data_IF_066159091842
#
_entry.id   IF_066159091842
#
_cell.length_a   1.000
_cell.length_b   1.000
_cell.length_c   1.000
_cell.angle_alpha   90.00
_cell.angle_beta   90.00
_cell.angle_gamma   90.00
#
_symmetry.space_group_name_H-M   'P 1'
#
loop_
_entity.id
_entity.type
_entity.pdbx_description
1 polymer ?
#
# COMPACT_ATOMS: atom_id res chain seq x y z
N UNK A 1 -5.60 -58.18 -22.14
CA UNK A 1 -4.90 -56.71 -22.04
C UNK A 1 -4.81 -56.65 -20.45
N UNK A 2 -3.71 -56.31 -20.48
CA UNK A 2 -3.51 -55.91 -18.44
C UNK A 2 -2.54 -54.45 -18.69
N UNK A 3 -3.25 -53.46 -18.06
CA UNK A 3 -2.91 -52.36 -18.80
C UNK A 3 -2.13 -51.39 -16.85
N UNK A 4 -0.93 -51.91 -16.96
CA UNK A 4 -0.20 -51.09 -15.45
C UNK A 4 0.54 -49.55 -15.72
N UNK A 5 -0.36 -48.79 -14.75
CA UNK A 5 0.15 -47.31 -15.28
C UNK A 5 0.57 -46.76 -14.22
N UNK A 6 2.28 -46.63 -14.58
CA UNK A 6 3.01 -46.04 -13.52
C UNK A 6 3.43 -44.66 -14.11
N UNK A 7 3.18 -44.04 -12.65
CA UNK A 7 3.61 -42.61 -12.82
C UNK A 7 5.60 -42.08 -12.65
N UNK A 8 5.80 -41.76 -13.67
CA UNK A 8 7.21 -41.12 -13.92
C UNK A 8 7.96 -40.83 -13.06
N UNK A 9 7.26 -39.53 -13.07
CA UNK A 9 7.44 -38.33 -12.25
C UNK A 9 6.32 -37.41 -11.74
N UNK A 10 6.48 -37.09 -10.35
CA UNK A 10 5.53 -36.34 -9.93
C UNK A 10 6.45 -35.05 -9.90
N UNK A 11 5.99 -34.58 -10.15
CA UNK A 11 7.20 -32.60 -9.74
C UNK A 11 7.26 -32.83 -8.01
N UNK A 12 8.07 -32.54 -7.31
CA UNK A 12 8.28 -32.01 -5.97
C UNK A 12 7.38 -31.09 -6.03
N UNK A 13 6.05 -31.83 -4.93
CA UNK A 13 4.95 -31.16 -4.49
C UNK A 13 5.15 -30.88 -3.41
N UNK A 14 5.84 -30.00 -2.31
CA UNK A 14 5.78 -29.76 -1.10
C UNK A 14 4.72 -29.70 -0.22
N UNK A 15 4.16 -28.85 -1.05
CA UNK A 15 2.93 -28.26 -0.32
C UNK A 15 1.85 -29.75 0.06
N UNK A 16 2.30 -31.38 -0.45
CA UNK A 16 1.68 -32.20 0.05
C UNK A 16 2.14 -32.25 1.13
N UNK A 17 3.26 -31.96 1.89
CA UNK A 17 3.74 -31.94 3.35
C UNK A 17 2.41 -30.92 4.44
N UNK A 18 2.10 -30.58 3.85
CA UNK A 18 1.05 -29.49 4.53
C UNK A 18 0.24 -30.09 5.59
N UNK A 19 -0.11 -29.94 7.05
CA UNK A 19 -0.33 -30.54 8.00
C UNK A 19 -1.94 -29.95 7.79
N UNK A 20 -2.71 -30.60 8.26
CA UNK A 20 -4.87 -30.55 8.18
C UNK A 20 -5.08 -30.28 9.33
N UNK A 21 -5.79 -29.30 10.19
CA UNK A 21 -6.84 -29.72 10.83
C UNK A 21 -8.28 -29.95 10.68
N UNK A 22 -8.82 -31.11 11.38
CA UNK A 22 -10.05 -31.28 11.21
C UNK A 22 -11.25 -31.00 12.05
N UNK A 23 -12.17 -30.31 12.28
CA UNK A 23 -13.36 -30.12 13.51
C UNK A 23 -14.63 -31.11 13.02
N UNK A 24 -15.06 -31.81 13.28
CA UNK A 24 -16.01 -32.37 12.99
C UNK A 24 -16.68 -32.72 11.54
N UNK A 25 -16.78 -31.49 11.10
CA UNK A 25 -17.35 -31.66 9.11
C UNK A 25 -16.16 -30.20 8.65
N UNK A 26 -16.05 -29.69 9.27
CA UNK A 26 -14.86 -28.87 8.94
C UNK A 26 -13.44 -28.92 8.88
N UNK A 27 -12.55 -29.25 7.51
CA UNK A 27 -11.35 -29.53 7.46
C UNK A 27 -11.04 -28.43 7.09
N UNK A 28 -9.53 -27.57 7.39
CA UNK A 28 -8.56 -26.45 7.07
C UNK A 28 -7.25 -26.81 6.97
N UNK A 29 -6.12 -26.11 6.21
CA UNK A 29 -4.88 -25.99 5.83
C UNK A 29 -4.55 -25.84 7.35
N UNK A 30 -3.17 -26.34 8.17
CA UNK A 30 -2.71 -25.84 9.11
C UNK A 30 -1.25 -24.59 8.44
N UNK A 31 -1.38 -23.61 8.95
CA UNK A 31 -0.31 -22.53 8.00
C UNK A 31 0.92 -22.68 8.61
N UNK A 32 1.04 -22.80 10.22
CA UNK A 32 2.54 -23.29 10.89
C UNK A 32 2.79 -24.19 10.76
N UNK A 33 4.57 -23.97 10.63
CA UNK A 33 4.98 -25.15 10.29
C UNK A 33 5.36 -26.00 11.93
N UNK A 34 5.02 -25.82 12.49
CA UNK A 34 4.90 -26.57 14.34
C UNK A 34 3.17 -26.72 13.99
N UNK A 35 3.37 -28.36 15.03
CA UNK A 35 2.05 -28.36 15.76
C UNK A 35 2.19 -27.56 16.88
N UNK A 36 0.12 -27.50 17.31
CA UNK A 36 0.16 -26.91 18.45
C UNK A 36 0.82 -27.14 19.95
N UNK A 37 1.58 -26.55 20.45
CA UNK A 37 2.26 -27.27 21.70
C UNK A 37 1.34 -27.63 22.99
N UNK A 38 -0.18 -27.41 23.21
CA UNK A 38 -0.93 -28.00 23.60
C UNK A 38 -1.44 -29.81 22.99
N UNK A 39 -0.66 -30.60 23.07
CA UNK A 39 -1.33 -31.74 22.55
C UNK A 39 -2.00 -33.25 22.97
N UNK A 40 -3.16 -33.32 22.99
CA UNK A 40 -3.84 -34.93 23.71
C UNK A 40 -4.32 -35.57 22.60
N UNK A 41 -4.23 -36.93 23.28
CA UNK A 41 -3.91 -38.63 22.07
C UNK A 41 -5.54 -38.46 21.69
N UNK A 42 -6.23 -37.83 22.96
CA UNK A 42 -8.22 -38.34 22.53
C UNK A 42 -8.65 -37.14 22.50
N UNK A 43 -9.89 -37.31 22.18
CA UNK A 43 -10.87 -36.04 22.48
C UNK A 43 -11.65 -36.08 24.11
N UNK A 44 -11.53 -37.26 24.68
CA UNK A 44 -12.18 -37.24 26.21
C UNK A 44 -10.60 -36.98 26.97
N UNK A 45 -9.43 -36.63 26.75
CA UNK A 45 -8.65 -35.97 27.07
C UNK A 45 -8.28 -34.85 27.37
N UNK A 46 -8.65 -34.29 26.02
CA UNK A 46 -9.17 -32.72 25.76
C UNK A 46 -9.72 -32.17 26.87
N UNK A 47 -10.90 -32.64 26.91
CA UNK A 47 -12.19 -32.30 28.23
C UNK A 47 -11.10 -32.43 29.40
N UNK A 48 -10.62 -33.42 29.83
CA UNK A 48 -10.09 -33.72 30.60
C UNK A 48 -8.77 -32.26 31.47
N UNK A 49 -8.28 -32.20 30.33
CA UNK A 49 -6.64 -31.55 29.92
C UNK A 49 -5.62 -32.21 30.69
N UNK A 50 -5.98 -33.44 30.11
CA UNK A 50 -4.56 -34.91 30.15
C UNK A 50 -4.30 -34.68 29.16
N UNK A 51 -3.40 -33.32 28.70
CA UNK A 51 -2.76 -33.00 27.87
C UNK A 51 -1.13 -32.66 27.64
N UNK A 52 -0.37 -33.40 26.66
CA UNK A 52 1.25 -33.46 26.66
C UNK A 52 1.57 -31.61 26.00
N UNK A 53 1.94 -30.50 27.25
CA UNK A 53 2.22 -29.15 26.91
C UNK A 53 3.76 -29.00 26.83
N UNK A 54 3.63 -29.42 24.52
CA UNK A 54 5.16 -28.87 24.55
C UNK A 54 5.46 -27.52 24.20
N UNK A 55 5.70 -26.72 24.99
CA UNK A 55 5.39 -25.39 24.29
C UNK A 55 6.84 -24.84 24.93
N UNK A 56 7.46 -23.55 23.88
CA UNK A 56 7.90 -22.71 24.86
C UNK A 56 7.92 -21.51 25.72
N UNK A 57 8.20 -21.51 26.66
CA UNK A 57 7.36 -19.97 27.72
C UNK A 57 8.47 -19.62 27.89
N UNK A 58 8.63 -18.13 27.91
CA UNK A 58 9.51 -17.56 29.02
C UNK A 58 8.94 -17.16 30.06
N UNK A 59 9.40 -17.60 31.27
CA UNK A 59 8.87 -17.16 32.68
C UNK A 59 10.30 -16.05 33.22
N UNK A 60 9.48 -14.89 33.53
CA UNK A 60 10.17 -13.60 33.93
C UNK A 60 9.88 -13.95 35.49
N UNK A 61 11.11 -13.96 36.49
CA UNK A 61 10.89 -14.00 37.98
C UNK A 61 10.48 -12.72 38.22
N UNK A 62 9.43 -12.14 39.04
CA UNK A 62 9.11 -10.96 39.66
C UNK A 62 9.24 -10.62 41.24
N UNK A 63 9.34 -9.86 42.08
CA UNK A 63 9.32 -9.80 43.31
C UNK A 63 8.56 -10.70 43.68
N UNK A 64 7.21 -10.25 43.68
CA UNK A 64 6.43 -11.07 44.58
C UNK A 64 5.24 -12.38 43.66
N UNK A 65 5.83 -12.54 42.04
CA UNK A 65 4.66 -12.89 40.84
C UNK A 65 5.99 -13.67 39.94
N UNK A 66 5.83 -14.81 39.73
CA UNK A 66 6.07 -15.20 38.68
C UNK A 66 5.56 -15.20 37.25
N UNK A 67 5.80 -14.20 36.29
CA UNK A 67 4.60 -14.12 34.78
C UNK A 67 5.59 -14.67 33.72
N UNK A 68 4.86 -15.58 33.45
CA UNK A 68 5.13 -16.73 32.12
C UNK A 68 3.99 -16.22 31.22
N UNK A 69 5.61 -15.82 30.39
CA UNK A 69 4.37 -15.44 28.87
C UNK A 69 4.74 -17.03 27.34
N UNK A 70 3.87 -17.86 27.25
CA UNK A 70 4.17 -18.60 26.11
C UNK A 70 3.17 -17.94 25.26
N UNK A 71 4.23 -18.52 23.85
CA UNK A 71 3.46 -18.63 22.72
C UNK A 71 2.10 -19.12 22.55
N UNK A 72 0.84 -18.55 22.19
CA UNK A 72 -0.52 -19.00 22.08
C UNK A 72 -0.90 -19.29 20.51
N UNK A 73 -0.91 -20.91 19.89
CA UNK A 73 -1.46 -21.35 19.19
C UNK A 73 -2.53 -21.06 18.74
N UNK A 74 -3.49 -20.31 18.38
CA UNK A 74 -5.13 -19.81 18.19
C UNK A 74 -5.46 -20.96 17.13
N UNK A 75 -5.77 -21.94 17.37
CA UNK A 75 -6.39 -22.81 16.53
C UNK A 75 -7.71 -22.54 15.44
N UNK A 76 -8.44 -21.63 16.09
CA UNK A 76 -9.75 -21.46 15.76
C UNK A 76 -9.70 -20.00 14.35
N UNK A 77 -8.41 -19.19 14.51
CA UNK A 77 -7.80 -18.37 13.36
C UNK A 77 -7.99 -19.25 12.05
N UNK A 78 -7.58 -20.44 12.54
CA UNK A 78 -6.98 -21.10 10.72
C UNK A 78 -8.32 -21.19 10.11
N UNK A 79 -9.77 -21.47 11.10
CA UNK A 79 -10.90 -21.54 10.26
C UNK A 79 -11.65 -20.52 10.34
N UNK A 80 -11.48 -19.59 10.38
CA UNK A 80 -11.30 -17.92 10.27
C UNK A 80 -10.89 -17.57 8.73
N UNK A 81 -10.17 -18.11 8.22
CA UNK A 81 -9.36 -17.81 7.04
C UNK A 81 -10.12 -18.90 5.92
N UNK A 82 -11.07 -18.03 5.23
CA UNK A 82 -11.35 -18.82 3.93
C UNK A 82 -10.67 -19.39 2.90
N UNK A 83 -9.23 -18.91 2.78
CA UNK A 83 -8.38 -19.31 1.62
C UNK A 83 -8.10 -20.73 2.56
N UNK A 84 -8.30 -20.95 3.83
CA UNK A 84 -7.56 -21.65 4.47
C UNK A 84 -8.07 -23.26 4.77
N UNK A 85 -9.90 -23.13 4.84
CA UNK A 85 -10.68 -24.03 4.86
C UNK A 85 -11.21 -24.74 3.26
N UNK A 86 -11.52 -26.22 3.40
CA UNK A 86 -11.31 -27.10 2.23
C UNK A 86 -12.54 -26.44 1.42
N UNK A 87 -12.64 -26.61 0.13
CA UNK A 87 -11.82 -27.09 -0.54
C UNK A 87 -11.18 -25.68 -0.70
N UNK A 88 -9.59 -26.19 -0.84
CA UNK A 88 -8.97 -24.68 -0.94
C UNK A 88 -7.51 -25.44 -1.91
N UNK A 89 -7.59 -24.38 -2.90
CA UNK A 89 -6.87 -24.56 -3.94
C UNK A 89 -5.19 -24.06 -3.68
N UNK A 90 -4.09 -24.12 -4.09
CA UNK A 90 -2.99 -23.54 -3.90
C UNK A 90 -2.24 -24.34 -5.45
N UNK A 91 -1.25 -23.09 -5.45
CA UNK A 91 -0.95 -23.32 -7.36
C UNK A 91 -0.84 -24.26 -7.78
N UNK A 92 -0.37 -25.52 -7.35
CA UNK A 92 -0.60 -26.38 -8.51
C UNK A 92 -1.40 -27.84 -8.37
N UNK A 93 -2.10 -27.35 -6.95
CA UNK A 93 -2.85 -28.70 -6.05
C UNK A 93 -4.16 -28.24 -5.45
N UNK A 94 -5.50 -28.82 -5.74
CA UNK A 94 -6.94 -28.36 -5.18
C UNK A 94 -7.07 -29.47 -3.96
N UNK A 95 -6.93 -29.16 -2.84
CA UNK A 95 -7.81 -29.90 -1.41
C UNK A 95 -8.88 -29.86 -1.15
N UNK A 96 -9.57 -31.40 -1.20
CA UNK A 96 -10.71 -31.67 -1.07
C UNK A 96 -11.24 -32.29 0.07
N UNK A 97 -12.30 -32.38 0.40
CA UNK A 97 -12.95 -33.19 1.46
C UNK A 97 -13.22 -34.43 0.81
N UNK A 98 -12.33 -35.67 1.12
CA UNK A 98 -13.07 -37.29 0.96
C UNK A 98 -13.85 -37.66 1.63
N UNK A 99 -15.19 -38.28 1.66
CA UNK A 99 -15.62 -39.20 2.28
C UNK A 99 -15.13 -40.51 3.31
N UNK A 100 -13.98 -40.98 2.78
CA UNK A 100 -13.59 -41.90 3.15
C UNK A 100 -11.98 -41.90 3.79
N UNK A 101 -11.18 -40.79 3.36
CA UNK A 101 -9.97 -40.66 3.17
C UNK A 101 -9.69 -38.62 4.19
N UNK A 102 -10.56 -38.72 4.51
CA UNK A 102 -10.61 -37.18 5.48
C UNK A 102 -10.13 -36.18 4.05
N UNK A 103 -9.20 -36.45 3.78
CA UNK A 103 -8.21 -34.85 2.62
C UNK A 103 -7.90 -35.62 1.10
N UNK A 104 -8.21 -35.24 -0.24
CA UNK A 104 -7.67 -35.71 -1.36
C UNK A 104 -7.35 -34.59 -2.24
N UNK A 105 -6.11 -35.11 -2.43
CA UNK A 105 -5.68 -33.83 -3.49
C UNK A 105 -5.51 -33.94 -4.67
N UNK A 106 -6.31 -32.80 -5.93
CA UNK A 106 -6.32 -32.84 -6.97
C UNK A 106 -5.41 -32.13 -7.59
N UNK A 107 -4.06 -32.70 -8.45
CA UNK A 107 -3.27 -32.17 -9.27
C UNK A 107 -3.31 -31.19 -10.08
N UNK A 108 -3.34 -29.99 -10.31
CA UNK A 108 -3.65 -28.94 -11.30
C UNK A 108 -2.68 -29.06 -12.49
N UNK A 109 -1.58 -29.34 -12.71
CA UNK A 109 -0.14 -29.51 -13.47
C UNK A 109 -0.25 -30.90 -14.38
N UNK A 110 0.55 -30.48 -14.99
CA UNK A 110 0.69 -32.45 -15.75
C UNK A 110 1.53 -33.18 -14.89
N UNK A 111 1.24 -34.56 -14.85
CA UNK A 111 1.91 -35.82 -14.39
C UNK A 111 2.79 -36.67 -15.31
N UNK A 112 3.76 -36.62 -15.45
CA UNK A 112 4.48 -37.87 -16.17
C UNK A 112 4.04 -39.00 -15.85
N UNK A 113 3.42 -39.82 -16.86
CA UNK A 113 2.54 -41.02 -16.46
C UNK A 113 2.83 -42.10 -17.73
N UNK A 114 4.00 -43.42 -17.38
CA UNK A 114 3.88 -44.19 -18.15
C UNK A 114 2.41 -45.09 -18.10
N UNK A 115 2.29 -45.45 -19.50
CA UNK A 115 1.51 -46.36 -19.49
C UNK A 115 1.69 -47.89 -20.28
N UNK A 116 2.41 -48.54 -19.33
CA UNK A 116 2.63 -50.14 -20.05
C UNK A 116 1.16 -50.82 -19.92
N UNK A 117 1.29 -51.06 -21.31
CA UNK A 117 0.16 -52.20 -22.10
C UNK A 117 0.99 -53.65 -21.93
N UNK A 118 0.23 -54.54 -21.06
CA UNK A 118 0.97 -55.67 -21.26
C UNK A 118 0.07 -56.50 -22.28
N UNK A 119 0.28 -56.86 -23.64
CA UNK A 119 -0.58 -56.94 -24.55
C UNK A 119 -0.09 -58.94 -24.79
N UNK A 120 -0.66 -59.89 -24.34
CA UNK A 120 -0.61 -61.33 -24.31
C UNK A 120 -0.21 -61.68 -25.92
N UNK A 121 -0.43 -61.41 -26.96
CA UNK A 121 -1.00 -61.70 -28.38
C UNK A 121 0.37 -60.61 -29.49
N UNK A 122 0.65 -61.48 -30.09
CA UNK A 122 1.79 -60.81 -31.21
C UNK A 122 1.03 -59.98 -31.84
N UNK A 123 1.53 -58.35 -31.62
CA UNK A 123 0.80 -57.59 -32.80
C UNK A 123 1.01 -57.38 -34.22
N UNK A 124 0.34 -57.98 -35.01
CA UNK A 124 0.61 -58.34 -36.60
C UNK A 124 0.83 -56.89 -36.83
N UNK A 125 -0.14 -55.62 -36.91
CA UNK A 125 -0.51 -54.49 -37.85
C UNK A 125 -0.82 -53.42 -36.24
N UNK A 126 0.33 -52.36 -36.26
CA UNK A 126 0.34 -51.17 -35.53
C UNK A 126 -0.11 -49.68 -36.41
N UNK A 127 -1.53 -49.50 -36.66
CA UNK A 127 -2.11 -47.81 -37.56
C UNK A 127 -1.64 -46.57 -36.15
N UNK A 128 -0.90 -46.24 -36.01
CA UNK A 128 -0.75 -44.81 -35.44
C UNK A 128 -1.65 -43.74 -36.36
N UNK A 129 -3.28 -43.11 -36.19
CA UNK A 129 -3.63 -42.53 -36.27
C UNK A 129 -3.19 -41.31 -35.55
N UNK A 130 -2.17 -40.39 -36.10
CA UNK A 130 -2.10 -39.30 -35.43
C UNK A 130 -3.26 -38.00 -36.30
N UNK A 131 -4.34 -37.33 -35.24
CA UNK A 131 -5.20 -36.34 -35.42
C UNK A 131 -3.95 -35.26 -35.49
N UNK A 132 -3.95 -34.98 -36.89
CA UNK A 132 -3.20 -33.76 -37.06
C UNK A 132 -3.95 -32.25 -37.41
N UNK A 133 -4.06 -32.16 -35.65
CA UNK A 133 -4.88 -31.00 -35.84
C UNK A 133 -4.25 -29.84 -35.82
N UNK A 134 -4.75 -28.51 -36.11
CA UNK A 134 -3.29 -27.14 -36.00
C UNK A 134 -4.51 -26.69 -34.68
N UNK A 135 -3.45 -26.08 -33.86
CA UNK A 135 -4.12 -25.66 -32.47
C UNK A 135 -3.52 -24.34 -32.37
N UNK A 136 -4.03 -22.81 -32.47
CA UNK A 136 -3.47 -21.72 -32.27
C UNK A 136 -4.34 -21.03 -31.26
N UNK A 137 -3.57 -20.15 -30.60
CA UNK A 137 -3.80 -19.12 -29.30
C UNK A 137 -3.12 -17.90 -29.51
N UNK A 138 -4.36 -17.13 -29.16
CA UNK A 138 -3.73 -15.65 -29.33
C UNK A 138 -3.12 -15.23 -28.48
N UNK A 139 -2.36 -14.12 -28.64
CA UNK A 139 -1.68 -13.09 -27.70
C UNK A 139 -2.16 -12.77 -26.23
N UNK A 140 -1.72 -13.22 -24.75
CA UNK A 140 -2.51 -13.11 -23.77
C UNK A 140 -1.76 -11.95 -23.07
N UNK A 141 -2.84 -11.63 -21.81
CA UNK A 141 -1.76 -10.86 -20.85
C UNK A 141 -1.79 -11.50 -19.64
N UNK A 142 -0.57 -11.63 -18.33
CA UNK A 142 -0.73 -12.27 -17.27
C UNK A 142 -1.19 -11.02 -15.99
N UNK A 143 -1.74 -11.61 -15.20
CA UNK A 143 -2.11 -10.71 -14.26
C UNK A 143 -1.78 -11.35 -12.49
N UNK A 144 -1.50 -10.80 -11.92
CA UNK A 144 -0.79 -11.40 -10.26
C UNK A 144 0.22 -10.57 -10.04
N UNK A 145 0.84 -11.90 -9.69
CA UNK A 145 2.40 -11.15 -8.67
C UNK A 145 3.28 -11.91 -8.98
N UNK A 146 4.78 -11.10 -8.78
CA UNK A 146 5.95 -11.63 -8.81
C UNK A 146 6.87 -12.20 -7.34
N UNK A 147 7.60 -13.35 -7.27
CA UNK A 147 8.15 -13.56 -5.91
C UNK A 147 6.89 -13.68 -5.30
N UNK A 148 5.84 -14.44 -5.70
CA UNK A 148 4.44 -14.83 -4.59
C UNK A 148 4.42 -15.93 -4.49
N UNK A 149 3.86 -16.34 -3.41
CA UNK A 149 2.95 -17.65 -3.65
C UNK A 149 1.94 -18.07 -4.28
N UNK A 150 1.10 -16.67 -5.00
CA UNK A 150 0.36 -16.63 -5.49
C UNK A 150 0.48 -16.96 -7.46
N UNK A 151 1.50 -16.83 -7.21
CA UNK A 151 1.84 -16.53 -8.63
C UNK A 151 1.22 -15.62 -9.82
N UNK A 152 1.00 -15.72 -11.25
CA UNK A 152 0.19 -14.86 -11.93
C UNK A 152 0.27 -15.81 -12.88
N UNK A 153 -1.48 -15.75 -13.12
CA UNK A 153 -2.36 -16.44 -13.98
C UNK A 153 -2.18 -15.68 -15.35
N UNK A 154 -2.93 -16.25 -16.38
CA UNK A 154 -3.51 -15.89 -17.79
C UNK A 154 -4.34 -16.55 -18.59
N UNK A 155 -5.66 -16.14 -19.13
CA UNK A 155 -6.80 -16.63 -19.16
C UNK A 155 -6.85 -17.06 -20.84
N UNK A 156 -5.87 -18.38 -21.72
CA UNK A 156 -5.87 -18.70 -22.56
C UNK A 156 -6.89 -19.13 -23.28
N UNK A 157 -7.54 -18.75 -24.49
CA UNK A 157 -8.16 -19.24 -25.79
C UNK A 157 -8.03 -20.36 -26.70
N UNK A 158 -7.81 -21.53 -26.56
CA UNK A 158 -7.53 -22.26 -27.88
C UNK A 158 -8.29 -22.49 -28.69
N UNK A 159 -8.36 -22.45 -29.45
CA UNK A 159 -8.68 -22.94 -30.72
C UNK A 159 -7.85 -23.97 -31.84
N UNK A 160 -8.86 -24.97 -32.19
CA UNK A 160 -8.16 -26.06 -32.78
C UNK A 160 -9.05 -26.12 -34.46
N UNK A 161 -8.57 -26.53 -35.19
CA UNK A 161 -9.43 -26.38 -36.71
C UNK A 161 -10.13 -27.49 -37.18
N UNK A 162 -10.03 -28.86 -36.79
CA UNK A 162 -11.24 -29.87 -37.04
C UNK A 162 -12.04 -30.36 -35.64
N UNK A 163 -11.33 -30.53 -34.99
CA UNK A 163 -12.26 -31.26 -33.98
C UNK A 163 -11.48 -30.82 -32.22
N UNK A 164 -12.26 -31.47 -31.06
CA UNK A 164 -11.67 -31.05 -29.85
C UNK A 164 -10.84 -31.90 -29.79
N UNK A 165 -10.02 -31.18 -29.28
CA UNK A 165 -8.08 -32.16 -29.10
C UNK A 165 -7.77 -31.67 -27.69
N UNK A 166 -6.58 -32.14 -27.65
CA UNK A 166 -5.70 -31.51 -26.24
C UNK A 166 -4.53 -31.01 -27.12
N UNK A 167 -4.11 -29.70 -26.70
CA UNK A 167 -2.81 -29.32 -26.62
C UNK A 167 -1.98 -28.75 -26.14
N UNK A 168 -0.76 -29.04 -26.00
CA UNK A 168 0.52 -29.38 -25.61
C UNK A 168 1.15 -27.73 -25.64
N UNK A 169 1.37 -26.76 -24.12
CA UNK A 169 1.91 -25.47 -24.36
C UNK A 169 3.42 -25.44 -24.04
N UNK A 170 4.37 -24.52 -24.36
CA UNK A 170 5.44 -24.90 -23.88
C UNK A 170 5.96 -23.34 -23.46
N UNK A 171 6.20 -23.11 -22.65
CA UNK A 171 6.61 -21.71 -21.91
C UNK A 171 8.06 -21.55 -21.33
N UNK A 172 9.09 -21.36 -22.37
CA UNK A 172 10.26 -21.88 -21.21
C UNK A 172 10.78 -22.68 -20.93
N UNK A 173 10.78 -23.25 -19.40
CA UNK A 173 10.75 -24.29 -18.70
C UNK A 173 9.32 -24.63 -18.07
N UNK A 174 8.46 -24.57 -18.43
CA UNK A 174 6.92 -24.56 -17.94
C UNK A 174 6.31 -25.21 -18.93
N UNK A 175 5.80 -26.06 -18.64
CA UNK A 175 4.72 -27.19 -20.08
C UNK A 175 3.17 -27.03 -19.25
N UNK A 176 2.17 -26.72 -20.23
CA UNK A 176 0.87 -27.38 -19.99
C UNK A 176 0.34 -28.15 -20.83
N UNK A 177 -0.98 -28.64 -20.67
CA UNK A 177 -1.75 -28.77 -21.41
C UNK A 177 -2.89 -28.96 -21.21
N UNK A 178 -4.02 -28.16 -22.45
CA UNK A 178 -5.43 -27.82 -22.44
C UNK A 178 -6.19 -27.90 -23.40
N UNK A 179 -6.99 -28.37 -23.03
CA UNK A 179 -8.80 -28.38 -24.15
C UNK A 179 -8.46 -27.21 -25.54
N UNK A 180 -8.89 -27.65 -25.95
CA UNK A 180 -8.95 -26.81 -27.61
C UNK A 180 -10.21 -27.58 -28.51
N UNK A 181 -10.67 -26.53 -28.34
CA UNK A 181 -12.15 -27.05 -29.86
C UNK A 181 -12.12 -25.75 -30.96
N UNK A 182 -12.99 -26.01 -31.97
CA UNK A 182 -13.14 -25.46 -32.91
C UNK A 182 -14.23 -24.20 -32.63
N UNK A 183 -14.98 -24.32 -31.72
CA UNK A 183 -15.67 -23.19 -30.61
C UNK A 183 -14.34 -22.06 -29.98
N UNK A 184 -13.19 -22.51 -29.96
CA UNK A 184 -12.45 -22.04 -28.72
C UNK A 184 -12.75 -22.57 -27.16
N UNK A 185 -11.78 -23.00 -26.66
CA UNK A 185 -12.07 -23.32 -25.20
C UNK A 185 -11.19 -22.05 -24.51
N UNK A 186 -11.74 -22.01 -23.03
CA UNK A 186 -10.79 -21.02 -22.57
C UNK A 186 -9.87 -21.81 -21.21
N UNK A 187 -8.97 -21.75 -21.03
CA UNK A 187 -8.09 -22.50 -20.06
C UNK A 187 -7.17 -21.41 -19.18
N UNK A 188 -7.04 -21.69 -17.96
CA UNK A 188 -6.42 -20.67 -17.24
C UNK A 188 -5.06 -21.56 -16.82
N UNK A 189 -3.60 -20.58 -17.40
CA UNK A 189 -1.96 -20.96 -17.03
C UNK A 189 -1.96 -20.28 -15.72
N UNK A 190 -1.08 -20.93 -14.92
CA UNK A 190 -0.59 -20.49 -13.84
C UNK A 190 1.08 -20.45 -13.96
N UNK A 191 1.68 -19.32 -13.34
CA UNK A 191 2.97 -19.10 -13.60
C UNK A 191 3.67 -18.73 -12.42
N UNK A 192 5.41 -18.93 -11.81
CA UNK A 192 5.80 -18.32 -10.92
C UNK A 192 7.14 -17.73 -11.77
N UNK A 193 6.94 -16.32 -11.45
CA UNK A 193 7.22 -15.17 -12.11
C UNK A 193 8.75 -14.53 -10.86
N UNK A 194 9.87 -14.55 -11.37
CA UNK A 194 10.61 -13.84 -10.49
C UNK A 194 10.87 -12.41 -10.71
N UNK A 195 10.16 -11.57 -12.28
CA UNK A 195 10.31 -10.65 -12.25
C UNK A 195 9.28 -9.59 -12.32
N UNK A 196 9.39 -8.38 -12.53
CA UNK A 196 7.77 -7.72 -12.30
C UNK A 196 7.76 -7.76 -13.96
N UNK A 197 8.50 -7.63 -14.36
CA UNK A 197 8.09 -7.14 -16.26
C UNK A 197 8.32 -8.26 -17.07
N UNK A 198 7.08 -9.14 -17.79
CA UNK A 198 7.16 -10.54 -18.42
C UNK A 198 6.72 -10.36 -19.61
N UNK A 199 7.97 -10.43 -20.59
CA UNK A 199 7.61 -10.93 -22.24
C UNK A 199 8.00 -11.98 -22.39
N UNK A 200 7.36 -13.00 -22.72
CA UNK A 200 7.75 -14.72 -23.36
C UNK A 200 7.07 -14.95 -24.47
N UNK A 201 7.67 -16.04 -25.22
CA UNK A 201 7.11 -16.47 -26.64
C UNK A 201 7.12 -17.88 -26.00
N UNK A 202 5.39 -18.25 -25.80
CA UNK A 202 5.48 -19.61 -26.00
C UNK A 202 5.47 -20.50 -27.46
N UNK A 203 4.66 -21.26 -26.95
CA UNK A 203 4.67 -22.57 -28.30
C UNK A 203 3.51 -23.25 -27.99
N UNK A 204 2.65 -23.50 -28.77
CA UNK A 204 1.52 -24.25 -28.73
C UNK A 204 1.34 -25.15 -29.96
N UNK A 205 1.14 -26.59 -29.66
CA UNK A 205 1.10 -28.43 -30.65
C UNK A 205 0.13 -28.79 -29.88
N UNK A 206 -0.58 -29.71 -31.16
CA UNK A 206 -1.75 -30.48 -31.05
C UNK A 206 -1.81 -31.69 -31.79
N UNK A 207 -0.57 -31.55 -32.54
CA UNK A 207 -0.19 -32.58 -34.02
C UNK A 207 1.20 -32.02 -34.39
N UNK A 208 1.40 -32.42 -35.24
CA UNK A 208 2.61 -32.08 -36.27
C UNK A 208 2.81 -30.64 -36.44
N UNK A 209 2.09 -29.51 -36.28
CA UNK A 209 2.05 -28.33 -36.47
C UNK A 209 3.17 -27.36 -35.52
N UNK A 210 3.36 -26.82 -35.08
CA UNK A 210 3.96 -25.99 -33.95
C UNK A 210 3.39 -24.53 -34.20
N UNK A 211 2.88 -23.34 -33.68
CA UNK A 211 2.50 -21.95 -33.26
C UNK A 211 2.87 -21.62 -32.50
N UNK A 212 3.12 -20.28 -32.59
CA UNK A 212 3.60 -19.27 -31.31
C UNK A 212 2.70 -18.12 -31.03
N UNK A 213 3.21 -17.95 -29.63
CA UNK A 213 2.01 -16.67 -28.93
C UNK A 213 2.75 -16.34 -27.98
N UNK A 214 2.61 -15.15 -27.76
CA UNK A 214 3.48 -14.28 -26.65
C UNK A 214 2.39 -14.09 -25.39
N UNK A 215 3.11 -13.39 -24.68
CA UNK A 215 2.50 -13.79 -23.08
C UNK A 215 3.63 -12.92 -22.46
N UNK A 216 2.69 -11.45 -22.33
CA UNK A 216 3.03 -10.11 -21.66
C UNK A 216 2.23 -9.40 -20.66
N UNK A 217 2.89 -9.26 -19.49
CA UNK A 217 2.91 -8.41 -18.38
C UNK A 217 3.33 -7.58 -17.30
N UNK A 218 2.73 -6.78 -17.01
CA UNK A 218 3.19 -6.35 -15.55
C UNK A 218 2.45 -6.61 -14.17
N UNK A 219 3.57 -7.50 -13.34
CA UNK A 219 2.98 -7.84 -12.55
C UNK A 219 3.35 -7.11 -10.88
N UNK A 220 2.35 -7.23 -9.85
CA UNK A 220 2.63 -6.26 -8.61
C UNK A 220 3.80 -7.31 -8.12
N UNK A 221 4.21 -6.48 -7.25
CA UNK A 221 4.99 -6.97 -5.88
C UNK A 221 4.64 -6.99 -4.84
N UNK A 222 4.34 -8.44 -3.87
CA UNK A 222 3.57 -8.44 -2.89
C UNK A 222 4.79 -8.46 -2.32
N UNK A 223 4.99 -8.02 -0.90
CA UNK A 223 6.15 -7.81 0.15
C UNK A 223 5.46 -8.89 1.38
N UNK A 224 6.59 -10.15 1.27
CA UNK A 224 5.81 -11.23 2.48
C UNK A 224 6.00 -10.47 3.34
N UNK A 225 5.38 -10.22 4.08
CA UNK A 225 4.64 -10.00 5.08
C UNK A 225 4.71 -11.23 6.16
N UNK A 226 6.18 -11.48 6.97
CA UNK A 226 5.88 -12.49 7.58
C UNK A 226 5.78 -12.26 8.80
N UNK A 227 4.31 -11.87 9.30
CA UNK A 227 4.17 -11.76 10.11
C UNK A 227 2.11 -11.62 10.23
N UNK A 228 1.55 -11.87 11.26
CA UNK A 228 0.08 -12.11 11.87
C UNK A 228 -0.37 -10.64 11.39
N UNK A 229 -1.53 -10.02 10.42
CA UNK A 229 -1.97 -8.76 10.55
C UNK A 229 -2.73 -8.47 11.59
N UNK A 230 -3.06 -8.87 12.33
CA UNK A 230 -4.07 -9.14 13.99
C UNK A 230 -3.52 -9.12 15.09
N UNK A 231 -1.88 -9.12 15.34
CA UNK A 231 -1.36 -8.88 16.42
C UNK A 231 -1.22 -7.05 16.98
N UNK A 232 -0.98 -6.12 15.75
CA UNK A 232 -1.24 -4.96 15.62
C UNK A 232 -1.68 -3.72 16.18
N UNK A 233 -3.27 -4.95 16.36
CA UNK A 233 -4.20 -3.83 16.72
C UNK A 233 -4.92 -3.57 18.33
N UNK A 234 -4.24 -4.38 19.29
CA UNK A 234 -4.88 -4.76 20.45
C UNK A 234 -3.48 -4.56 21.75
N UNK A 235 -2.81 -4.10 21.25
CA UNK A 235 -1.94 -3.29 22.15
C UNK A 235 -1.79 -2.20 22.80
N UNK A 236 -2.89 -2.46 24.04
CA UNK A 236 -3.40 -0.98 24.62
C UNK A 236 -1.71 -0.45 24.94
N UNK A 237 -1.12 0.48 24.16
CA UNK A 237 0.27 0.89 24.38
C UNK A 237 -0.20 1.69 25.51
N UNK A 238 1.10 1.40 26.95
CA UNK A 238 1.51 1.78 27.74
C UNK A 238 3.21 1.89 28.32
N UNK A 239 3.78 1.84 27.02
CA UNK A 239 5.32 1.89 26.63
C UNK A 239 5.97 2.25 25.29
N UNK A 240 6.07 3.64 25.53
CA UNK A 240 7.23 4.14 24.04
C UNK A 240 7.93 3.20 23.92
N UNK A 241 7.95 2.87 22.33
CA UNK A 241 8.68 2.00 21.82
C UNK A 241 9.57 2.90 21.03
N UNK A 242 10.95 3.01 20.95
CA UNK A 242 11.49 3.88 19.85
C UNK A 242 10.76 3.04 18.41
N UNK A 243 10.53 4.31 17.58
CA UNK A 243 9.89 4.51 16.47
C UNK A 243 11.29 4.01 15.51
N UNK A 244 12.24 3.16 15.01
CA UNK A 244 13.01 3.19 13.97
C UNK A 244 12.19 3.63 12.53
N UNK A 245 12.42 5.01 12.52
CA UNK A 245 11.88 5.57 11.08
C UNK A 245 12.66 4.53 9.51
N UNK A 246 12.05 4.22 8.29
CA UNK A 246 12.63 3.95 7.38
C UNK A 246 13.12 5.01 6.95
N UNK A 247 14.03 4.78 6.11
CA UNK A 247 14.76 5.65 5.24
C UNK A 247 14.37 6.49 4.28
N UNK A 248 13.97 7.91 5.59
CA UNK A 248 13.13 8.99 4.35
C UNK A 248 13.78 9.94 3.77
N UNK A 249 15.46 9.54 3.17
CA UNK A 249 15.97 10.51 3.05
C UNK A 249 15.59 11.21 1.63
N UNK A 250 15.26 10.36 0.69
CA UNK A 250 14.90 11.13 -0.85
C UNK A 250 13.46 11.38 -0.59
N UNK A 251 12.54 11.40 0.37
CA UNK A 251 10.81 11.89 0.72
C UNK A 251 11.68 13.75 1.26
N UNK A 252 12.60 13.78 2.49
CA UNK A 252 12.48 14.53 3.16
C UNK A 252 13.35 15.59 2.35
N UNK A 253 14.50 15.28 1.16
CA UNK A 253 14.83 16.26 0.06
C UNK A 253 13.67 17.27 -0.57
N UNK A 254 12.49 16.28 -1.62
CA UNK A 254 11.60 16.94 -1.66
C UNK A 254 10.60 17.97 -0.78
N UNK A 255 10.31 17.88 0.12
CA UNK A 255 9.98 18.51 1.31
C UNK A 255 10.30 19.85 1.68
N UNK A 256 11.86 19.88 2.00
CA UNK A 256 12.76 20.77 1.79
C UNK A 256 12.55 21.57 0.96
N UNK A 257 12.76 21.09 0.12
CA UNK A 257 12.94 22.23 -1.39
C UNK A 257 12.17 22.89 -1.61
N UNK A 258 10.63 22.48 -1.11
CA UNK A 258 9.29 23.13 -1.54
C UNK A 258 9.45 24.30 -0.13
N UNK A 259 9.66 23.84 1.04
CA UNK A 259 9.87 24.85 2.60
C UNK A 259 10.70 25.18 2.41
N UNK A 260 12.21 25.40 1.46
CA UNK A 260 12.75 26.54 1.00
C UNK A 260 11.93 27.79 0.45
N UNK A 261 11.70 27.38 -0.77
CA UNK A 261 10.63 28.07 -1.74
C UNK A 261 9.94 28.81 -0.70
N UNK A 262 8.82 27.94 -0.01
CA UNK A 262 7.68 29.08 0.77
C UNK A 262 8.35 29.77 1.74
N UNK A 263 9.38 29.71 2.43
CA UNK A 263 10.01 30.42 3.05
C UNK A 263 11.04 31.60 2.52
N UNK A 264 11.01 31.46 1.28
CA UNK A 264 11.67 32.75 0.17
C UNK A 264 10.62 33.70 -0.21
N UNK A 265 9.25 32.97 -0.65
CA UNK A 265 8.35 33.72 -0.55
C UNK A 265 7.44 34.65 0.40
N UNK A 266 7.58 33.95 1.98
CA UNK A 266 6.92 34.88 3.05
C UNK A 266 7.70 35.64 3.33
N UNK A 267 8.98 35.82 3.11
CA UNK A 267 10.01 37.09 3.87
C UNK A 267 10.26 37.97 2.08
N UNK A 268 10.25 37.54 1.18
CA UNK A 268 9.80 38.58 -0.06
C UNK A 268 8.21 39.28 0.23
N UNK A 269 7.66 38.53 1.06
CA UNK A 269 6.16 39.37 1.12
C UNK A 269 6.26 40.37 2.08
N UNK A 270 7.18 39.89 3.03
CA UNK A 270 7.14 40.96 4.71
C UNK A 270 7.72 41.69 4.15
N UNK A 271 8.80 41.67 3.50
CA UNK A 271 9.90 43.01 3.13
C UNK A 271 8.86 43.88 1.93
N UNK A 272 8.18 43.68 0.76
CA UNK A 272 7.29 44.22 0.36
C UNK A 272 6.74 44.75 1.24
N UNK A 273 5.52 44.34 2.39
CA UNK A 273 4.80 45.16 3.14
C UNK A 273 5.52 45.91 4.16
N UNK A 274 6.70 45.97 4.42
CA UNK A 274 7.66 46.90 5.20
C UNK A 274 8.13 47.64 4.58
N UNK A 275 8.47 47.56 3.14
CA UNK A 275 9.08 48.20 2.37
C UNK A 275 7.40 49.68 2.11
N UNK A 276 6.71 49.55 2.28
CA UNK A 276 5.37 49.88 1.86
C UNK A 276 4.70 50.58 2.74
N UNK A 277 4.70 50.23 3.87
CA UNK A 277 4.30 50.83 5.36
C UNK A 277 5.60 52.03 5.34
N UNK A 278 7.06 51.46 5.59
CA UNK A 278 8.08 52.94 5.10
C UNK A 278 8.20 53.99 4.47
N UNK A 279 7.39 53.69 3.18
CA UNK A 279 7.15 54.19 2.50
C UNK A 279 5.65 55.17 2.45
N UNK A 280 4.84 54.53 3.07
CA UNK A 280 3.88 55.46 3.32
C UNK A 280 3.97 55.96 4.56
N UNK A 281 4.45 55.69 5.83
CA UNK A 281 4.88 56.40 6.71
C UNK A 281 5.63 57.84 6.33
N UNK A 282 6.62 57.90 5.75
CA UNK A 282 7.82 59.00 5.61
C UNK A 282 7.09 59.68 4.40
N UNK A 283 6.27 59.61 3.34
CA UNK A 283 5.78 60.21 2.53
C UNK A 283 4.27 61.17 3.43
N UNK A 284 3.49 60.66 3.99
CA UNK A 284 2.45 60.78 4.82
C UNK A 284 3.39 61.82 6.20
N UNK A 285 4.51 61.62 6.86
CA UNK A 285 5.15 62.57 7.50
C UNK A 285 5.00 63.76 6.82
N UNK A 286 6.01 63.76 5.68
CA UNK A 286 6.66 64.79 5.07
C UNK A 286 5.00 65.61 5.26
N UNK A 287 4.51 65.35 4.36
CA UNK A 287 2.84 65.71 3.73
C UNK A 287 2.19 66.46 4.84
N UNK A 288 2.62 65.89 6.12
CA UNK A 288 2.07 66.48 7.30
C UNK A 288 2.50 67.52 7.70
N UNK A 289 3.91 67.66 7.71
CA UNK A 289 4.83 68.22 8.27
C UNK A 289 5.03 69.82 7.48
N UNK A 290 4.51 69.61 5.94
CA UNK A 290 4.12 69.93 4.75
C UNK A 290 2.89 71.33 5.31
N UNK A 291 1.88 70.71 5.62
CA UNK A 291 0.70 70.95 6.24
C UNK A 291 1.06 71.95 7.44
N UNK A 292 1.49 71.14 8.42
CA UNK A 292 1.85 72.27 9.83
C UNK A 292 2.79 73.51 8.95
N UNK A 293 3.83 73.19 8.85
CA UNK A 293 4.42 74.45 8.46
C UNK A 293 3.83 75.47 7.36
N UNK A 294 2.73 74.93 6.19
CA UNK A 294 1.25 76.39 6.09
C UNK A 294 0.78 76.48 7.14
N UNK A 295 0.39 76.14 7.87
CA UNK A 295 -0.52 76.58 9.02
C UNK A 295 0.06 77.30 9.97
N UNK A 296 1.95 77.13 10.12
CA UNK A 296 2.03 77.82 11.03
C UNK A 296 2.65 78.98 10.58
N UNK A 297 2.79 79.48 9.13
CA UNK A 297 3.35 80.43 8.35
C UNK A 297 1.51 81.38 8.20
N UNK A 298 0.54 80.79 7.90
CA UNK A 298 -0.87 81.68 8.11
C UNK A 298 -1.31 82.00 9.59
N UNK A 299 -0.76 81.49 10.27
CA UNK A 299 -1.04 81.87 12.14
C UNK A 299 0.22 82.84 12.43
N UNK A 300 1.24 82.67 11.88
CA UNK A 300 2.39 83.60 11.63
C UNK A 300 1.94 84.75 10.98
N UNK A 301 1.30 84.82 10.04
CA UNK A 301 1.05 85.75 9.43
C UNK A 301 -0.15 86.91 9.53
N UNK A 302 -1.29 85.98 10.51
CA UNK A 302 -2.48 86.34 11.49
C UNK A 302 -1.81 87.15 12.30
N UNK A 303 -0.75 86.63 12.92
CA UNK A 303 -0.31 87.22 14.56
C UNK A 303 0.36 88.56 13.73
N UNK A 304 1.31 88.49 12.97
CA UNK A 304 1.77 90.05 12.23
C UNK A 304 0.41 90.92 12.05
N UNK A 305 -0.50 90.73 11.08
CA UNK A 305 -1.16 91.42 11.17
C UNK A 305 -2.03 92.22 12.21
N UNK A 306 -2.51 90.83 12.98
CA UNK A 306 -3.56 91.59 14.82
C UNK A 306 -2.00 92.24 14.97
N UNK A 307 -0.40 91.81 15.40
CA UNK A 307 0.43 93.14 15.67
C UNK A 307 0.62 94.24 14.80
N UNK A 308 0.09 94.80 13.87
CA UNK A 308 0.00 95.54 13.04
C UNK A 308 -1.22 96.54 12.97
N UNK A 309 -2.63 95.67 13.36
CA UNK A 309 -4.04 96.25 13.93
C UNK A 309 -3.62 96.68 15.14
N UNK A 310 -2.85 96.25 15.89
CA UNK A 310 -3.01 96.51 17.57
C UNK A 310 -2.23 97.80 17.34
N UNK A 311 -0.66 97.58 16.76
CA UNK A 311 0.31 99.00 16.73
C UNK A 311 -1.17 100.46 15.77
N UNK A 312 -1.89 99.68 14.90
CA UNK A 312 -2.93 101.33 14.51
C UNK A 312 -4.22 101.56 15.44
N UNK A 313 -4.24 100.73 16.19
CA UNK A 313 -5.40 101.21 16.90
C UNK A 313 -4.61 101.89 18.40
N UNK A 314 -3.51 101.98 18.91
CA UNK A 314 -2.57 102.45 19.35
C UNK A 314 -2.18 104.10 18.85
N UNK A 315 -1.81 104.06 17.93
CA UNK A 315 -2.27 104.99 16.78
C UNK A 315 -3.47 105.94 17.02
N UNK A 316 -4.10 105.22 17.02
CA UNK A 316 -5.72 105.99 17.28
C UNK A 316 -5.80 106.27 18.78
N UNK A 317 -5.53 105.66 19.95
CA UNK A 317 -6.14 106.15 21.29
C UNK A 317 -4.99 107.09 21.53
N UNK A 318 -3.63 107.24 21.32
CA UNK A 318 -2.79 108.07 21.78
C UNK A 318 -3.43 109.55 21.05
N UNK A 319 -4.22 109.65 19.77
CA UNK A 319 -5.21 110.70 19.29
C UNK A 319 -6.27 110.97 20.51
N UNK A 320 -6.62 110.37 21.39
CA UNK A 320 -7.63 110.83 21.99
C UNK A 320 -7.24 110.64 23.78
N UNK A 321 -6.15 110.49 24.04
CA UNK A 321 -5.65 110.20 25.56
C UNK A 321 -4.22 111.65 25.82
N UNK A 322 -4.65 112.97 25.23
CA UNK A 322 -3.55 113.78 25.25
C UNK A 322 -4.88 115.02 25.83
N UNK A 323 -6.16 114.35 26.70
CA UNK A 323 -7.14 115.04 27.36
C UNK A 323 -6.86 114.34 29.44
N UNK A 324 -6.60 115.22 30.20
CA UNK A 324 -7.10 115.17 31.34
C UNK A 324 -6.03 114.13 31.99
N UNK A 325 -4.88 115.05 32.70
CA UNK A 325 -4.34 114.59 33.71
C UNK A 325 -3.72 115.54 34.61
N UNK A 326 -4.73 116.63 35.59
CA UNK A 326 -4.06 117.26 36.71
C UNK A 326 -5.05 117.06 37.73
N UNK A 327 -5.83 116.51 38.14
CA UNK A 327 -5.85 116.64 39.34
C UNK A 327 -4.96 116.15 40.46
N UNK A 328 -5.05 117.63 41.49
CA UNK A 328 -4.20 118.35 43.02
C UNK A 328 -5.11 118.89 43.38
N UNK A 329 -6.17 118.65 44.57
CA UNK A 329 -5.48 118.47 45.73
C UNK A 329 -5.51 119.27 47.28
N UNK A 330 -6.39 118.80 47.96
CA UNK A 330 -6.02 119.48 49.58
C UNK A 330 -6.09 120.46 50.26
N UNK A 331 -7.23 120.77 50.49
CA UNK A 331 -7.61 121.33 51.82
C UNK A 331 -6.30 122.41 52.83
N UNK A 332 -6.90 122.96 54.03
CA UNK A 332 -6.34 124.14 54.95
C UNK A 332 -6.56 125.23 54.38
N UNK A 333 -6.73 126.12 55.43
CA UNK A 333 -6.71 125.62 56.74
C UNK A 333 -7.68 127.45 57.53
N UNK A 334 -8.65 127.81 58.33
CA UNK A 334 -8.71 128.92 59.00
C UNK A 334 -8.20 130.37 58.21
#
# INVERSE_FOLDING_TARGET
>A
MEVTLSVLATPPLPVLEQIFITSSNRTALWDQKRLPGLRCRSYERAEQLQCSLDHECECLPAESQVVCKCKDDEIMNTYQSIDNVLPATREQVRFLAHPRHGVMTKINQDVSAEIIVNVKEAIDDSITEVTDDICTIENTHLVGCYQCSKGATTAVKCTSTFQAVTAEIECGEDSFTVPCSPSGQISQLAFLMENARVQMQCTVKCGSRVNFFEVTGILKYVHKLHGNPMVYVQQKHNKTSEFRWPDVNHIVDIYLQWYKSLLCTVAVVALALLLTYMYVTTACGRIMRFFLCIIARILACVWKTVQCMSSFLVRRVCLSSNGTMKEKGLEKLL
#
